data_IF_056836746902
#
_entry.id   IF_056836746902
#
_cell.length_a   1.000
_cell.length_b   1.000
_cell.length_c   1.000
_cell.angle_alpha   90.00
_cell.angle_beta   90.00
_cell.angle_gamma   90.00
#
_symmetry.space_group_name_H-M   'P 1'
#
loop_
_entity.id
_entity.type
_entity.pdbx_description
1 polymer ?
#
# COMPACT_ATOMS: atom_id res chain seq x y z
N UNK A 1 3.25 22.73 -14.79
CA UNK A 1 3.31 20.98 -13.95
C UNK A 1 3.88 20.76 -15.55
N UNK A 2 5.54 20.06 -15.11
CA UNK A 2 5.91 19.27 -15.79
C UNK A 2 5.19 17.62 -15.65
N UNK A 3 5.86 16.92 -16.56
CA UNK A 3 5.64 15.30 -16.46
C UNK A 3 5.82 14.94 -15.10
N UNK A 4 6.98 15.36 -14.69
CA UNK A 4 7.52 14.48 -13.55
C UNK A 4 6.80 15.33 -11.98
N UNK A 5 6.51 16.49 -12.66
CA UNK A 5 5.80 17.10 -11.25
C UNK A 5 4.66 16.32 -11.28
N UNK A 6 3.64 16.07 -12.13
CA UNK A 6 2.36 15.03 -12.06
C UNK A 6 2.68 13.89 -11.89
N UNK A 7 3.66 13.12 -12.11
CA UNK A 7 3.95 12.00 -11.69
C UNK A 7 4.29 11.58 -10.21
N UNK A 8 5.15 12.91 -9.67
CA UNK A 8 5.53 12.57 -8.03
C UNK A 8 3.94 13.15 -7.37
N UNK A 9 2.42 14.05 -8.11
CA UNK A 9 1.37 13.70 -7.21
C UNK A 9 0.76 12.60 -7.34
N UNK A 10 1.10 12.09 -8.57
CA UNK A 10 -0.23 10.54 -8.51
C UNK A 10 0.70 9.81 -7.73
N UNK A 11 2.37 9.98 -7.27
CA UNK A 11 2.93 8.47 -6.29
C UNK A 11 2.20 9.31 -5.09
N UNK A 12 2.16 10.71 -4.42
CA UNK A 12 1.62 10.54 -3.46
C UNK A 12 0.75 10.20 -3.25
N UNK A 13 -0.75 10.59 -4.06
CA UNK A 13 -2.40 9.97 -4.28
C UNK A 13 -2.69 8.13 -3.73
N UNK A 14 -1.30 7.86 -4.31
CA UNK A 14 -1.42 6.16 -4.73
C UNK A 14 -0.46 6.00 -3.38
N UNK A 15 0.21 6.59 -2.33
CA UNK A 15 0.72 5.93 -1.09
C UNK A 15 -0.74 6.35 -0.30
N UNK A 16 -1.26 7.18 -0.03
CA UNK A 16 -2.42 7.70 0.80
C UNK A 16 -3.82 6.40 0.45
N UNK A 17 -4.10 6.08 -1.08
CA UNK A 17 -4.56 4.93 -1.24
C UNK A 17 -3.97 3.44 -0.67
N UNK A 18 -2.88 3.08 -1.17
CA UNK A 18 -2.32 2.30 -0.19
C UNK A 18 -2.45 1.73 1.04
N UNK A 19 -2.28 3.08 1.78
CA UNK A 19 -2.88 2.80 3.41
C UNK A 19 -4.07 2.54 3.34
N UNK A 20 -4.95 3.16 2.88
CA UNK A 20 -6.44 3.10 2.89
C UNK A 20 -6.61 1.38 2.70
N UNK A 21 -6.09 1.06 1.90
CA UNK A 21 -6.10 -0.49 1.20
C UNK A 21 -5.41 -1.46 2.61
N UNK A 22 -4.56 -1.62 2.53
CA UNK A 22 -4.02 -1.94 3.69
C UNK A 22 -4.92 -2.00 5.43
N UNK A 23 -5.20 -0.87 5.66
CA UNK A 23 -6.38 -0.81 6.96
C UNK A 23 -7.06 -1.84 6.32
N UNK A 24 -7.96 -1.93 4.93
CA UNK A 24 -8.75 -2.41 4.86
C UNK A 24 -8.65 -4.41 4.67
N UNK A 25 -7.02 -4.45 4.25
CA UNK A 25 -7.38 -5.56 4.10
C UNK A 25 -7.00 -6.46 6.07
N UNK A 26 -6.23 -5.68 6.71
CA UNK A 26 -6.05 -5.70 8.12
C UNK A 26 -7.37 -6.45 8.86
N UNK A 27 -8.52 -5.33 8.53
CA UNK A 27 -9.71 -5.20 9.21
C UNK A 27 -10.46 -6.65 8.50
N UNK A 28 -10.12 -6.83 7.82
CA UNK A 28 -10.91 -8.21 7.08
C UNK A 28 -10.48 -9.50 7.63
N UNK A 29 -8.90 -9.47 7.65
CA UNK A 29 -8.05 -10.43 8.36
C UNK A 29 -8.35 -11.31 9.48
N UNK A 30 -8.80 -9.97 10.48
CA UNK A 30 -9.46 -10.14 12.03
C UNK A 30 -10.91 -10.53 11.63
N UNK A 31 -11.54 -9.89 10.68
CA UNK A 31 -12.95 -10.70 10.40
C UNK A 31 -13.21 -12.29 9.90
N UNK A 32 -11.92 -12.65 9.43
CA UNK A 32 -12.43 -14.21 8.57
C UNK A 32 -11.52 -14.68 9.69
N UNK A 33 -10.65 -14.35 10.57
CA UNK A 33 -10.06 -15.35 11.49
C UNK A 33 -11.02 -15.52 12.48
N UNK A 34 -11.50 -14.27 13.30
CA UNK A 34 -13.01 -14.28 13.78
C UNK A 34 -13.72 -15.60 13.56
N UNK A 35 -14.27 -16.17 12.06
CA UNK A 35 -14.90 -16.60 11.36
C UNK A 35 -13.75 -18.28 11.67
N UNK A 36 -13.24 -18.45 12.06
CA UNK A 36 -11.97 -19.64 12.10
C UNK A 36 -11.29 -19.65 10.41
N UNK A 37 -11.22 -19.21 9.93
CA UNK A 37 -10.56 -19.27 8.66
C UNK A 37 -9.66 -18.80 8.76
N UNK A 38 -8.19 -19.14 9.40
CA UNK A 38 -7.13 -19.01 9.73
C UNK A 38 -6.17 -18.62 8.39
N UNK A 39 -6.34 -20.05 7.48
CA UNK A 39 -5.21 -19.76 6.06
C UNK A 39 -5.40 -18.18 5.37
N UNK A 40 -7.29 -18.20 5.46
CA UNK A 40 -7.82 -17.01 4.53
C UNK A 40 -7.08 -15.61 5.26
N UNK A 41 -7.58 -15.73 6.11
CA UNK A 41 -6.20 -14.49 7.32
C UNK A 41 -5.01 -13.91 7.04
N UNK A 42 -4.10 -15.23 7.24
CA UNK A 42 -3.07 -15.37 6.69
C UNK A 42 -2.65 -14.36 5.31
N UNK A 43 -3.46 -14.95 4.58
CA UNK A 43 -3.17 -14.44 3.41
C UNK A 43 -4.15 -13.01 2.87
N UNK A 44 -4.58 -12.79 3.74
CA UNK A 44 -5.16 -11.03 3.97
C UNK A 44 -3.68 -10.09 4.46
N UNK A 45 -3.58 -10.68 5.58
CA UNK A 45 -2.34 -10.02 6.13
C UNK A 45 -0.69 -9.87 5.08
N UNK A 46 -0.47 -11.26 4.90
CA UNK A 46 0.42 -11.56 4.01
C UNK A 46 0.18 -10.04 2.57
N UNK A 47 -1.07 -10.29 2.25
CA UNK A 47 -1.22 -8.54 0.87
C UNK A 47 -1.25 -7.49 1.53
N UNK A 48 -1.43 -6.92 2.73
CA UNK A 48 -1.16 -5.95 3.80
C UNK A 48 0.04 -5.66 4.00
N UNK A 49 1.20 -6.84 4.26
CA UNK A 49 2.54 -6.59 4.24
C UNK A 49 2.90 -6.47 2.72
N UNK A 50 2.85 -6.86 1.48
CA UNK A 50 3.37 -7.05 0.11
C UNK A 50 3.03 -5.49 -0.17
N UNK A 51 1.22 -4.91 0.41
CA UNK A 51 1.20 -3.60 -0.04
C UNK A 51 2.19 -2.14 1.10
N UNK A 52 2.17 -2.65 1.67
CA UNK A 52 3.57 -1.93 3.08
C UNK A 52 5.25 -2.37 2.17
N UNK A 53 5.40 -2.61 1.59
CA UNK A 53 6.42 -2.98 0.99
C UNK A 53 6.22 -2.16 -0.39
N UNK A 54 4.92 -2.30 -1.32
CA UNK A 54 5.03 -1.11 -2.51
C UNK A 54 5.10 -0.13 -1.93
N UNK A 55 4.53 0.59 -0.85
CA UNK A 55 4.62 2.14 -0.40
C UNK A 55 6.41 2.54 -0.19
N UNK A 56 7.04 1.66 0.10
CA UNK A 56 8.14 2.32 0.07
C UNK A 56 9.57 2.29 -1.73
N UNK A 57 8.79 1.28 -2.53
CA UNK A 57 8.94 1.38 -3.78
C UNK A 57 8.43 2.68 -4.68
N UNK A 58 6.83 3.58 -3.72
CA UNK A 58 6.81 4.71 -3.86
C UNK A 58 7.60 5.51 -3.89
N UNK A 59 8.18 5.71 -2.18
CA UNK A 59 9.31 6.99 -1.86
C UNK A 59 9.72 7.09 -2.36
N UNK A 60 10.79 5.20 -3.24
CA UNK A 60 12.17 5.37 -3.71
C UNK A 60 12.06 6.10 -5.57
N UNK A 61 10.57 5.98 -6.48
CA UNK A 61 10.65 6.58 -6.76
C UNK A 61 9.71 8.36 -6.92
N UNK A 62 9.53 8.70 -5.84
CA UNK A 62 9.44 9.93 -5.53
C UNK A 62 11.20 10.50 -5.19
N UNK A 63 11.97 9.59 -4.21
CA UNK A 63 13.00 10.16 -3.80
C UNK A 63 13.88 10.77 -5.38
N UNK A 64 13.77 9.46 -6.50
CA UNK A 64 14.50 9.59 -7.78
C UNK A 64 14.00 10.85 -8.70
N UNK A 65 12.63 11.87 -8.20
CA UNK A 65 12.18 12.84 -9.16
C UNK A 65 13.00 13.52 -8.38
N UNK A 66 13.23 14.12 -7.11
CA UNK A 66 13.60 14.88 -6.42
C UNK A 66 15.19 15.17 -6.42
N UNK A 67 15.78 14.41 -7.08
CA UNK A 67 17.07 14.06 -6.75
C UNK A 67 17.86 14.08 -8.55
N UNK A 68 16.77 14.71 -8.95
CA UNK A 68 16.98 15.38 -10.86
C UNK A 68 16.99 16.57 -10.79
#
# INVERSE_FOLDING_TARGET
MTELEKLKHLLEHWIEHNDSHIQTYNEWAEKVASLGEKELAGILEQIADESRNLEKLFNQAIHKINSK
#
